data_IF_177631587708
#
_entry.id   IF_177631587708
#
_cell.length_a   1.000
_cell.length_b   1.000
_cell.length_c   1.000
_cell.angle_alpha   90.00
_cell.angle_beta   90.00
_cell.angle_gamma   90.00
#
_symmetry.space_group_name_H-M   'P 1'
#
loop_
_entity.id
_entity.type
_entity.pdbx_description
1 polymer ?
#
# COMPACT_ATOMS: atom_id res chain seq x y z
N UNK A 1 20.72 24.22 2.09
CA UNK A 1 20.50 25.00 1.12
C UNK A 1 19.31 24.60 0.86
N UNK A 2 18.24 25.49 1.11
CA UNK A 2 16.67 24.79 0.65
C UNK A 2 16.83 24.73 -0.84
N UNK A 3 16.56 23.84 -1.72
CA UNK A 3 16.19 23.85 -2.91
C UNK A 3 15.00 24.01 -3.39
N UNK A 4 15.07 24.91 -4.60
CA UNK A 4 13.35 25.11 -5.12
C UNK A 4 12.43 24.54 -5.97
N UNK A 5 11.16 24.09 -5.22
CA UNK A 5 10.22 23.47 -5.98
C UNK A 5 10.77 22.71 -7.81
N UNK A 6 10.96 23.77 -8.39
CA UNK A 6 11.40 23.47 -9.74
C UNK A 6 12.74 22.53 -9.59
N UNK A 7 13.80 23.11 -8.65
CA UNK A 7 14.95 21.88 -9.36
C UNK A 7 14.76 20.35 -8.38
N UNK A 8 14.15 20.63 -7.34
CA UNK A 8 13.72 19.00 -6.78
C UNK A 8 13.09 18.24 -7.93
N UNK A 9 12.37 18.81 -8.58
CA UNK A 9 11.30 17.97 -9.74
C UNK A 9 12.09 17.61 -10.88
N UNK A 10 13.19 18.69 -10.79
CA UNK A 10 14.09 18.13 -11.95
C UNK A 10 14.89 17.13 -11.80
N UNK A 11 15.84 17.68 -10.85
CA UNK A 11 16.59 16.23 -10.44
C UNK A 11 15.89 15.25 -10.01
N UNK A 12 14.59 15.19 -9.52
CA UNK A 12 13.79 13.73 -9.67
C UNK A 12 13.26 13.46 -10.66
N UNK A 13 13.18 13.55 -12.41
CA UNK A 13 13.47 13.44 -13.03
C UNK A 13 14.74 13.06 -14.43
N UNK A 14 15.96 13.77 -13.47
CA UNK A 14 17.39 13.20 -13.59
C UNK A 14 17.90 12.11 -13.01
N UNK A 15 17.38 10.84 -13.78
CA UNK A 15 18.12 9.74 -13.10
C UNK A 15 19.69 9.72 -12.50
N UNK A 16 20.83 10.17 -12.75
CA UNK A 16 21.60 10.74 -12.32
C UNK A 16 21.83 11.88 -10.98
N UNK A 17 20.96 12.26 -10.99
CA UNK A 17 21.00 13.17 -9.63
C UNK A 17 19.80 13.15 -8.65
N UNK A 18 19.55 11.82 -9.09
CA UNK A 18 18.38 10.78 -7.92
C UNK A 18 19.36 9.99 -6.84
N UNK A 19 19.58 10.08 -6.03
CA UNK A 19 20.88 9.92 -4.85
C UNK A 19 20.13 10.15 -3.50
N UNK A 20 20.97 10.17 -2.33
CA UNK A 20 20.61 9.99 -0.84
C UNK A 20 20.71 11.56 -0.79
N UNK A 21 21.25 11.89 -1.24
CA UNK A 21 21.56 13.70 -1.14
C UNK A 21 20.18 14.58 -1.31
N UNK A 22 20.04 14.07 -2.38
CA UNK A 22 18.82 14.34 -2.75
C UNK A 22 17.38 14.06 -2.20
N UNK A 23 17.16 13.02 -1.43
CA UNK A 23 16.17 12.50 -0.50
C UNK A 23 16.42 13.04 0.77
N UNK A 24 17.31 13.10 1.24
CA UNK A 24 17.48 14.30 2.83
C UNK A 24 17.61 15.51 2.30
N UNK A 25 17.68 16.05 1.21
CA UNK A 25 16.86 17.32 1.14
C UNK A 25 15.17 17.56 0.53
N UNK A 26 14.56 16.65 -0.06
CA UNK A 26 13.55 16.31 0.16
C UNK A 26 12.68 16.82 1.34
N UNK A 27 13.36 15.43 2.21
CA UNK A 27 13.22 15.29 3.64
C UNK A 27 13.26 16.59 3.95
N UNK A 28 14.18 17.16 4.11
CA UNK A 28 14.52 18.80 4.92
C UNK A 28 13.21 19.69 4.55
N UNK A 29 12.63 19.40 2.89
CA UNK A 29 12.39 20.76 2.86
C UNK A 29 10.62 20.49 3.10
N UNK A 30 10.37 19.05 2.64
CA UNK A 30 8.96 18.68 2.79
C UNK A 30 7.91 17.97 3.93
N UNK A 31 9.05 17.47 4.66
CA UNK A 31 8.69 16.54 6.06
C UNK A 31 9.49 17.45 7.10
N UNK A 32 10.22 17.37 7.45
CA UNK A 32 11.16 18.31 8.92
C UNK A 32 10.01 19.05 9.32
N UNK A 33 9.65 20.09 8.32
CA UNK A 33 8.90 21.12 8.54
C UNK A 33 7.57 21.02 9.64
N UNK A 34 7.30 19.99 9.40
CA UNK A 34 6.11 19.33 10.14
C UNK A 34 6.21 18.05 11.27
N UNK A 35 7.78 17.81 11.33
CA UNK A 35 7.97 16.95 12.35
C UNK A 35 8.79 18.11 13.76
N UNK A 36 8.51 17.42 15.26
CA UNK A 36 8.82 17.64 16.34
C UNK A 36 10.59 17.27 16.23
N UNK A 37 10.89 19.07 15.87
CA UNK A 37 12.54 18.40 15.98
C UNK A 37 12.96 17.67 17.45
N UNK A 38 13.18 16.96 17.77
CA UNK A 38 13.66 16.10 18.68
C UNK A 38 15.33 15.82 19.23
N UNK A 39 16.20 16.77 18.75
CA UNK A 39 17.38 16.76 19.15
C UNK A 39 17.81 18.21 20.05
N UNK A 40 17.05 19.42 18.89
CA UNK A 40 16.41 20.51 20.26
C UNK A 40 15.56 20.51 21.49
N UNK A 41 14.81 19.42 21.85
CA UNK A 41 13.91 19.47 22.63
C UNK A 41 15.03 18.70 24.11
N UNK A 42 15.69 17.59 23.02
CA UNK A 42 16.83 17.38 24.24
C UNK A 42 17.88 18.28 24.54
N UNK A 43 18.05 19.25 23.72
CA UNK A 43 18.85 20.53 24.26
C UNK A 43 18.29 21.49 25.64
N UNK A 44 17.17 21.51 25.82
CA UNK A 44 15.97 22.32 26.42
C UNK A 44 15.69 23.43 25.80
N UNK A 45 15.62 23.86 24.78
CA UNK A 45 15.39 24.54 23.86
C UNK A 45 13.26 24.25 23.35
N UNK A 46 12.68 25.24 24.13
CA UNK A 46 11.48 24.98 23.83
C UNK A 46 10.80 25.62 22.47
N UNK A 47 11.29 24.96 21.03
CA UNK A 47 10.76 25.44 19.44
C UNK A 47 9.23 25.91 20.23
N UNK A 48 9.40 27.22 19.80
CA UNK A 48 7.72 27.43 19.57
C UNK A 48 6.70 26.44 18.66
N UNK A 49 5.88 25.89 18.97
CA UNK A 49 4.94 24.73 17.83
C UNK A 49 4.34 26.09 16.84
N UNK A 50 4.82 26.06 15.58
CA UNK A 50 4.64 26.90 14.21
C UNK A 50 2.79 27.39 14.96
N UNK A 51 2.84 28.60 14.79
CA UNK A 51 1.20 29.07 14.70
C UNK A 51 0.38 28.34 14.16
N UNK A 52 -1.15 27.98 14.31
CA UNK A 52 -1.84 27.35 13.45
C UNK A 52 -1.77 28.36 12.11
N UNK A 53 -1.52 29.84 11.56
CA UNK A 53 -1.38 30.31 10.74
C UNK A 53 -0.21 30.02 9.75
N UNK A 54 0.91 29.77 10.68
CA UNK A 54 1.74 29.66 9.91
C UNK A 54 1.83 27.80 9.26
N UNK A 55 1.45 27.18 10.07
CA UNK A 55 1.01 25.95 9.91
C UNK A 55 0.05 25.22 8.26
N UNK A 56 -1.26 26.37 8.52
CA UNK A 56 -1.79 26.55 7.18
C UNK A 56 -1.23 27.15 6.10
N UNK A 57 -0.27 28.16 6.34
CA UNK A 57 0.90 28.87 4.88
C UNK A 57 1.55 27.97 4.50
N UNK A 58 2.15 27.10 5.42
CA UNK A 58 3.33 26.05 4.96
C UNK A 58 3.04 24.87 4.37
N UNK A 59 1.52 24.48 4.76
CA UNK A 59 0.78 23.20 4.02
C UNK A 59 0.77 24.01 2.80
N UNK A 60 -0.06 24.88 2.79
CA UNK A 60 -1.10 25.40 2.01
C UNK A 60 0.52 25.78 0.26
N UNK A 61 1.60 25.85 0.87
CA UNK A 61 2.80 25.71 -0.06
C UNK A 61 3.17 24.43 -0.96
N UNK A 62 3.73 23.09 0.65
CA UNK A 62 4.00 22.35 0.60
C UNK A 62 3.11 21.23 0.58
N UNK A 63 2.26 21.04 0.36
CA UNK A 63 1.10 20.22 -0.38
C UNK A 63 1.18 19.81 -1.37
N UNK A 64 1.12 20.93 -2.14
CA UNK A 64 0.80 20.37 -4.22
C UNK A 64 2.47 20.02 -4.53
N UNK A 65 3.29 20.70 -3.56
CA UNK A 65 5.05 20.10 -4.09
C UNK A 65 5.14 18.58 -3.59
N UNK A 66 4.85 17.89 -1.97
CA UNK A 66 4.85 16.43 -1.67
C UNK A 66 3.81 15.63 -2.98
N UNK A 67 2.53 16.19 -3.12
CA UNK A 67 2.04 15.60 -4.18
C UNK A 67 2.59 15.30 -5.38
N UNK A 68 3.09 16.27 -6.02
CA UNK A 68 3.46 16.59 -7.31
C UNK A 68 5.42 15.34 -7.19
N UNK A 69 6.07 15.27 -6.23
CA UNK A 69 7.12 14.46 -5.81
C UNK A 69 6.30 13.22 -6.17
N UNK A 70 5.37 12.46 -5.55
CA UNK A 70 4.89 11.45 -5.13
C UNK A 70 4.14 10.65 -6.84
N UNK A 71 3.64 11.38 -7.37
CA UNK A 71 2.74 11.12 -8.31
C UNK A 71 4.25 11.12 -9.62
N UNK A 72 4.88 11.95 -9.69
CA UNK A 72 6.17 11.84 -10.11
C UNK A 72 7.29 10.80 -9.92
N UNK A 73 7.30 10.28 -8.83
CA UNK A 73 8.49 9.06 -8.43
C UNK A 73 7.52 7.71 -9.19
N UNK A 74 6.33 7.70 -8.75
CA UNK A 74 5.40 6.76 -9.31
C UNK A 74 5.68 6.69 -10.98
N UNK A 75 5.32 7.40 -11.32
CA UNK A 75 5.92 7.70 -13.21
C UNK A 75 6.74 7.01 -13.44
N UNK A 76 8.04 7.79 -12.97
CA UNK A 76 9.53 7.19 -13.09
C UNK A 76 10.07 6.17 -12.98
N UNK A 77 8.98 5.12 -11.85
CA UNK A 77 9.16 3.60 -11.56
C UNK A 77 8.29 2.94 -12.68
N UNK A 78 7.22 3.34 -12.64
CA UNK A 78 6.19 2.72 -13.95
C UNK A 78 7.51 2.78 -15.24
N UNK A 79 8.25 3.67 -15.94
CA UNK A 79 9.22 3.77 -16.79
C UNK A 79 10.15 2.98 -16.81
N UNK A 80 10.65 2.86 -15.70
CA UNK A 80 11.98 2.15 -15.08
C UNK A 80 11.88 0.60 -15.89
N UNK A 81 10.67 0.47 -15.09
CA UNK A 81 10.10 -0.62 -14.90
C UNK A 81 9.77 -1.49 -16.38
N UNK A 82 9.48 -0.48 -17.03
CA UNK A 82 9.16 -0.70 -18.81
C UNK A 82 10.69 -1.09 -19.62
N UNK A 83 11.80 -0.13 -19.18
CA UNK A 83 13.11 -0.54 -19.73
C UNK A 83 13.67 -1.70 -19.92
N UNK A 84 13.35 -2.69 -19.00
CA UNK A 84 13.92 -3.91 -18.69
C UNK A 84 15.35 -3.68 -18.23
N UNK A 85 15.60 -2.79 -18.19
CA UNK A 85 17.28 -2.16 -17.53
C UNK A 85 17.17 -3.15 -15.94
N UNK A 86 17.82 -4.51 -16.19
CA UNK A 86 18.06 -5.40 -15.29
C UNK A 86 19.40 -4.69 -14.84
N UNK A 87 19.36 -4.46 -13.52
CA UNK A 87 20.23 -4.61 -12.99
C UNK A 87 22.05 -3.71 -13.02
N UNK A 88 21.26 -2.45 -13.60
CA UNK A 88 22.47 -1.41 -13.33
C UNK A 88 22.44 -0.47 -11.73
N UNK A 89 23.88 -0.60 -11.29
CA UNK A 89 23.75 0.35 -9.91
C UNK A 89 22.84 1.82 -10.24
N UNK A 90 23.08 1.85 -11.13
CA UNK A 90 22.62 3.52 -10.97
C UNK A 90 20.91 3.29 -10.90
N UNK A 91 20.56 2.66 -11.86
CA UNK A 91 19.00 2.10 -11.77
C UNK A 91 18.89 1.58 -10.34
N UNK A 92 19.38 0.97 -9.26
CA UNK A 92 19.22 0.05 -7.94
C UNK A 92 18.99 1.71 -7.18
N UNK A 93 19.71 2.59 -6.99
CA UNK A 93 19.98 4.16 -6.66
C UNK A 93 18.94 4.82 -6.94
N UNK A 94 18.85 5.19 -7.77
CA UNK A 94 17.80 5.62 -8.44
C UNK A 94 16.66 5.25 -7.88
N UNK A 95 15.51 3.79 -8.06
CA UNK A 95 14.38 3.13 -7.76
C UNK A 95 14.68 3.99 -5.87
N UNK A 96 15.75 3.54 -5.09
CA UNK A 96 15.72 3.44 -4.03
C UNK A 96 16.06 5.28 -3.87
N UNK A 97 15.91 5.93 -4.34
CA UNK A 97 15.89 7.71 -4.28
C UNK A 97 14.20 7.89 -4.67
N UNK A 98 13.71 7.48 -5.46
CA UNK A 98 12.72 7.34 -6.00
C UNK A 98 11.50 7.41 -4.89
N UNK A 99 11.81 6.15 -4.33
CA UNK A 99 10.89 5.59 -3.35
C UNK A 99 10.94 6.18 -2.01
N UNK A 100 12.15 6.54 -1.50
CA UNK A 100 12.26 7.28 0.09
C UNK A 100 12.25 8.70 -0.22
N UNK A 101 11.99 9.19 -1.65
CA UNK A 101 11.80 10.49 -1.57
C UNK A 101 9.81 10.90 -1.98
N UNK A 102 9.30 9.72 -2.31
CA UNK A 102 7.63 9.46 -2.26
C UNK A 102 7.13 9.18 -1.05
N UNK A 103 7.85 8.48 -0.05
CA UNK A 103 7.33 7.92 0.76
C UNK A 103 7.78 8.95 2.12
N UNK A 104 8.78 9.91 2.28
CA UNK A 104 9.10 10.82 2.92
C UNK A 104 7.73 12.05 2.79
N UNK A 105 7.31 12.25 1.10
CA UNK A 105 6.60 12.83 0.76
C UNK A 105 4.81 12.70 1.22
N UNK A 106 4.75 11.90 0.98
CA UNK A 106 3.33 10.86 1.89
C UNK A 106 3.28 10.94 3.37
N UNK A 107 4.38 10.81 3.87
CA UNK A 107 4.73 11.12 5.38
C UNK A 107 4.35 12.20 5.61
N UNK A 108 4.73 13.27 4.87
CA UNK A 108 4.59 14.95 5.22
C UNK A 108 2.88 15.42 4.81
N UNK A 109 2.46 14.56 3.81
CA UNK A 109 1.14 14.62 3.89
C UNK A 109 0.27 14.08 4.87
N UNK A 110 0.70 13.33 5.39
CA UNK A 110 -0.06 12.70 6.27
C UNK A 110 -0.52 14.20 7.40
N UNK A 111 1.00 14.59 7.86
CA UNK A 111 0.85 15.47 8.76
C UNK A 111 0.18 16.76 8.10
N UNK A 112 0.12 17.24 7.54
CA UNK A 112 -0.39 17.98 6.71
C UNK A 112 -2.47 17.72 6.29
N UNK A 113 -2.83 16.17 6.54
CA UNK A 113 -4.25 16.33 5.95
C UNK A 113 -5.25 17.10 6.68
N UNK A 114 -4.88 17.35 8.06
CA UNK A 114 -6.03 18.14 8.48
C UNK A 114 -6.32 19.57 8.14
N UNK A 115 -5.55 20.32 7.17
CA UNK A 115 -5.17 21.66 6.54
C UNK A 115 -5.38 21.63 5.03
N UNK A 116 -5.08 20.55 4.56
CA UNK A 116 -5.33 20.26 2.78
C UNK A 116 -6.95 19.90 2.49
N UNK A 117 -6.71 20.62 1.18
CA UNK A 117 -8.14 19.87 0.31
C UNK A 117 -7.99 18.74 -0.30
N UNK A 118 -7.11 17.99 0.30
CA UNK A 118 -6.57 15.99 -0.31
C UNK A 118 -8.69 16.03 0.63
N UNK A 119 -8.95 14.73 -0.53
CA UNK A 119 -10.18 14.42 -0.40
C UNK A 119 -9.62 12.74 0.38
N UNK A 120 -10.96 12.34 1.22
CA UNK A 120 -10.80 11.33 2.47
C UNK A 120 -9.94 9.97 1.52
N UNK A 121 -9.51 9.52 1.71
CA UNK A 121 -8.33 8.52 1.54
C UNK A 121 -7.40 8.43 -0.04
N UNK A 122 -7.25 9.80 -0.04
CA UNK A 122 -6.42 10.86 -1.29
C UNK A 122 -4.86 10.01 -0.93
N UNK A 123 -4.08 10.27 0.67
CA UNK A 123 -3.17 9.79 0.89
C UNK A 123 -2.53 8.56 0.59
N UNK A 124 -4.31 7.47 1.33
CA UNK A 124 -4.16 5.76 1.39
C UNK A 124 -3.90 5.31 -0.35
N UNK A 125 -4.50 5.85 -1.46
CA UNK A 125 -4.74 5.49 -2.87
C UNK A 125 -3.52 5.61 -3.50
N UNK A 126 -2.67 7.08 -2.68
CA UNK A 126 -1.32 7.26 -3.16
C UNK A 126 -0.23 6.45 -2.90
N UNK A 127 -0.56 6.27 -1.65
CA UNK A 127 0.08 4.98 -1.03
C UNK A 127 0.29 3.53 -1.44
N UNK A 128 -1.04 3.09 -1.53
CA UNK A 128 -1.39 2.03 -2.24
C UNK A 128 -0.64 1.66 -3.84
N UNK A 129 -1.08 3.37 -4.35
CA UNK A 129 -0.45 3.05 -6.04
C UNK A 129 1.46 3.10 -6.00
N UNK A 130 1.90 3.44 -5.13
CA UNK A 130 3.61 3.45 -4.85
C UNK A 130 4.09 2.07 -4.49
N UNK A 131 3.23 1.17 -3.63
CA UNK A 131 3.32 0.06 -3.30
C UNK A 131 3.19 -1.19 -4.47
N UNK A 132 2.29 -0.56 -5.50
CA UNK A 132 1.65 -1.18 -6.14
C UNK A 132 3.05 -1.41 -7.25
N UNK A 133 3.70 -0.24 -7.61
CA UNK A 133 5.07 -0.23 -8.07
C UNK A 133 6.35 -0.34 -7.40
N UNK A 134 6.52 -0.49 -6.22
CA UNK A 134 7.52 -0.96 -5.63
C UNK A 134 7.71 -2.83 -5.47
N UNK A 135 5.82 -3.10 -5.31
CA UNK A 135 5.91 -4.86 -5.85
C UNK A 135 6.49 -5.04 -6.97
N UNK A 136 5.68 -4.21 -7.68
CA UNK A 136 6.52 -4.70 -9.55
C UNK A 136 7.83 -4.28 -9.55
N UNK A 137 8.47 -3.89 -9.00
CA UNK A 137 10.10 -3.82 -9.46
C UNK A 137 10.91 -4.94 -8.48
N UNK A 138 10.36 -5.75 -7.87
CA UNK A 138 10.49 -6.82 -6.55
C UNK A 138 11.24 -5.90 -5.77
N UNK A 139 11.07 -5.31 -5.12
CA UNK A 139 11.77 -4.50 -4.10
C UNK A 139 11.06 -5.00 -3.04
N UNK A 140 10.13 -6.23 -2.31
CA UNK A 140 9.43 -7.04 -1.52
C UNK A 140 9.57 -6.58 -0.20
N UNK A 141 11.10 -6.24 0.32
CA UNK A 141 11.41 -6.22 1.68
C UNK A 141 10.95 -4.12 1.94
N UNK A 142 10.94 -3.22 1.09
CA UNK A 142 10.73 -1.72 1.13
C UNK A 142 8.54 -2.14 0.99
N UNK A 143 8.63 -3.11 0.43
CA UNK A 143 6.88 -3.16 -0.37
C UNK A 143 6.19 -3.67 1.10
N UNK A 144 7.16 -4.38 1.97
CA UNK A 144 6.67 -5.16 3.02
C UNK A 144 6.24 -3.89 4.07
N UNK A 145 7.34 -3.32 4.21
CA UNK A 145 7.44 -1.62 5.39
C UNK A 145 6.48 -0.82 5.05
N UNK A 146 5.80 -0.79 3.57
CA UNK A 146 4.57 0.47 3.19
C UNK A 146 3.32 -0.29 3.34
N UNK A 147 3.62 -1.43 3.07
CA UNK A 147 2.28 -2.29 3.54
C UNK A 147 1.66 -2.17 5.02
N UNK A 148 2.52 -2.28 6.07
CA UNK A 148 2.51 -2.28 7.65
C UNK A 148 2.12 -1.30 7.72
N UNK A 149 2.72 0.18 6.92
CA UNK A 149 1.95 1.46 7.33
C UNK A 149 0.58 1.62 6.79
N UNK A 150 0.63 1.13 5.21
CA UNK A 150 -1.08 1.28 4.58
C UNK A 150 -1.64 0.59 5.77
N UNK A 151 -1.59 -0.57 6.15
CA UNK A 151 -2.63 -1.29 7.12
C UNK A 151 -2.76 -0.33 8.38
N UNK A 152 -2.46 -0.38 9.01
CA UNK A 152 -2.23 0.94 10.12
C UNK A 152 -3.01 1.98 9.75
N UNK A 153 -2.76 2.99 8.44
CA UNK A 153 -3.77 4.34 7.87
C UNK A 153 -4.77 3.75 7.69
N UNK A 154 -5.14 2.07 7.22
CA UNK A 154 -6.45 1.91 6.89
C UNK A 154 -7.21 1.49 8.36
N UNK A 155 -6.71 1.08 8.99
CA UNK A 155 -7.43 0.32 10.11
C UNK A 155 -8.06 1.56 11.04
N UNK A 156 -6.84 2.80 10.99
CA UNK A 156 -7.64 3.97 11.66
C UNK A 156 -8.55 5.00 10.97
N UNK A 157 -8.62 5.00 9.64
CA UNK A 157 -9.42 5.67 8.63
C UNK A 157 -10.83 5.17 8.71
N UNK A 158 -10.91 4.03 9.26
CA UNK A 158 -12.37 2.97 9.54
C UNK A 158 -12.74 3.04 10.43
N UNK A 159 -11.90 3.43 11.73
CA UNK A 159 -12.07 3.16 13.36
C UNK A 159 -11.68 1.55 13.82
N UNK A 160 -11.24 0.61 12.99
CA UNK A 160 -11.03 -0.52 13.29
C UNK A 160 -10.36 -0.71 14.42
N UNK A 161 -10.48 -1.63 15.21
CA UNK A 161 -8.77 -1.70 16.28
C UNK A 161 -8.34 -3.33 15.89
N UNK A 162 -6.95 -2.73 15.70
CA UNK A 162 -6.07 -3.99 15.17
C UNK A 162 -5.59 -4.79 16.39
N UNK A 163 -6.16 -5.78 16.48
CA UNK A 163 -5.17 -6.42 17.77
C UNK A 163 -4.02 -6.69 17.33
N UNK A 164 -2.21 -6.62 18.05
CA UNK A 164 -1.30 -6.81 17.31
C UNK A 164 -0.97 -5.97 16.61
N UNK A 165 -0.68 -4.79 16.74
CA UNK A 165 0.77 -3.81 16.57
C UNK A 165 1.67 -4.21 17.22
N UNK A 166 2.58 -5.12 17.47
CA UNK A 166 3.72 -5.41 18.51
C UNK A 166 4.65 -4.38 17.84
N UNK A 167 4.99 -3.24 18.15
CA UNK A 167 5.28 -1.88 17.85
C UNK A 167 6.70 -2.27 18.31
N UNK A 168 7.24 -2.64 17.45
CA UNK A 168 9.05 -2.25 18.19
C UNK A 168 9.48 -1.05 18.03
N UNK A 169 9.04 -0.01 19.15
CA UNK A 169 8.94 0.53 19.33
C UNK A 169 9.19 1.35 21.22
N UNK A 170 11.13 1.14 20.54
CA UNK A 170 11.44 1.68 22.18
C UNK A 170 10.82 2.88 22.21
N UNK A 171 9.90 3.21 23.28
CA UNK A 171 9.98 4.63 24.18
C UNK A 171 9.29 5.33 22.92
N UNK A 172 8.49 6.82 23.54
CA UNK A 172 7.92 6.78 24.77
C UNK A 172 6.62 7.94 24.86
N UNK A 173 5.62 7.61 25.76
CA UNK A 173 4.88 8.78 25.87
C UNK A 173 3.96 9.10 25.56
N UNK A 174 2.58 8.64 25.55
CA UNK A 174 0.94 8.86 25.75
C UNK A 174 0.75 10.48 25.84
N UNK A 175 0.20 11.04 25.09
CA UNK A 175 -0.39 12.67 26.02
C UNK A 175 -1.83 12.22 25.42
N UNK A 176 -2.58 11.76 26.57
CA UNK A 176 -4.03 12.22 26.39
C UNK A 176 -4.24 13.60 26.37
N UNK A 177 -5.46 13.70 25.29
CA UNK A 177 -6.26 14.83 25.61
C UNK A 177 -7.80 14.60 24.55
N UNK A 178 -8.82 15.11 25.63
CA UNK A 178 -9.91 14.89 25.41
C UNK A 178 -10.53 16.34 25.01
N UNK A 179 -11.56 15.90 24.57
CA UNK A 179 -12.78 17.23 24.12
C UNK A 179 -13.59 17.33 23.09
N UNK A 180 -14.40 17.12 22.64
CA UNK A 180 -15.93 17.80 21.99
C UNK A 180 -16.53 18.12 20.95
N UNK A 181 -17.19 16.94 20.22
CA UNK A 181 -18.57 17.16 19.77
C UNK A 181 -18.64 18.83 19.02
N UNK A 182 -18.41 18.96 17.58
CA UNK A 182 -20.01 19.43 16.70
C UNK A 182 -20.35 18.95 15.73
N UNK A 183 -21.78 19.16 15.39
CA UNK A 183 -22.39 18.62 14.12
C UNK A 183 -22.21 18.79 13.32
N UNK A 184 -22.55 18.55 12.11
CA UNK A 184 -22.30 18.68 10.72
C UNK A 184 -23.63 20.00 10.30
N UNK A 185 -22.87 21.31 9.25
CA UNK A 185 -23.53 22.23 9.30
C UNK A 185 -23.48 21.41 7.42
N UNK A 186 -24.65 21.20 6.55
CA UNK A 186 -25.09 21.50 5.21
C UNK A 186 -24.60 22.82 4.79
N UNK A 187 -23.98 22.65 3.40
CA UNK A 187 -24.29 23.73 2.48
C UNK A 187 -23.96 23.37 1.25
N UNK A 188 -24.56 22.96 -0.18
CA UNK A 188 -25.29 22.75 -1.38
C UNK A 188 -24.04 23.62 -2.63
N UNK A 189 -23.97 23.10 -3.25
CA UNK A 189 -23.57 23.36 -4.75
C UNK A 189 -22.07 23.87 -4.73
N UNK A 190 -21.23 23.92 -6.11
CA UNK A 190 -22.22 23.74 -7.60
C UNK A 190 -20.47 23.06 -8.48
N UNK A 191 -21.13 22.18 -9.62
CA UNK A 191 -20.25 21.84 -10.48
C UNK A 191 -19.03 22.25 -10.94
N UNK A 192 -17.98 21.47 -11.57
CA UNK A 192 -17.02 21.60 -12.70
C UNK A 192 -16.26 20.52 -12.78
N UNK A 193 -15.45 20.05 -13.56
CA UNK A 193 -16.06 18.88 -14.24
C UNK A 193 -15.20 17.78 -13.68
N UNK A 194 -15.18 16.44 -14.57
CA UNK A 194 -14.12 15.42 -13.98
C UNK A 194 -13.32 14.63 -14.41
N UNK A 195 -12.33 14.89 -13.54
CA UNK A 195 -10.88 13.97 -14.03
C UNK A 195 -10.95 12.82 -13.50
N UNK A 196 -11.52 11.46 -14.54
CA UNK A 196 -11.30 10.47 -14.07
C UNK A 196 -10.00 10.10 -13.37
N UNK A 197 -9.80 9.65 -12.18
CA UNK A 197 -8.78 8.50 -11.59
C UNK A 197 -9.42 7.38 -11.83
N UNK A 198 -9.79 6.34 -12.65
CA UNK A 198 -10.63 5.14 -12.16
C UNK A 198 -9.38 4.20 -11.28
N UNK A 199 -9.73 3.74 -10.43
CA UNK A 199 -9.05 2.46 -10.01
C UNK A 199 -9.49 1.32 -10.65
N UNK A 200 -9.27 1.19 -11.63
CA UNK A 200 -8.58 0.01 -12.81
C UNK A 200 -8.00 0.11 -13.46
N UNK A 201 -6.94 -0.21 -12.87
CA UNK A 201 -5.87 -0.86 -13.84
C UNK A 201 -6.28 -1.54 -14.56
N UNK A 202 -6.43 -1.59 -16.24
CA UNK A 202 -6.53 -2.77 -17.37
C UNK A 202 -5.58 -3.47 -17.16
N UNK A 203 -5.49 -4.67 -16.87
CA UNK A 203 -4.94 -5.92 -17.61
C UNK A 203 -4.36 -5.77 -18.92
N UNK A 204 -3.24 -5.91 -19.25
CA UNK A 204 -2.55 -6.11 -20.59
C UNK A 204 -3.85 -6.53 -21.68
N UNK A 205 -4.21 -6.23 -22.36
CA UNK A 205 -4.82 -6.70 -23.84
C UNK A 205 -4.05 -8.35 -23.85
N UNK A 206 -4.87 -9.37 -23.72
CA UNK A 206 -4.42 -10.80 -24.31
C UNK A 206 -5.86 -11.35 -24.65
N UNK A 207 -6.41 -11.14 -25.54
CA UNK A 207 -6.91 -11.53 -26.66
C UNK A 207 -8.37 -12.47 -25.61
N UNK A 208 -9.95 -11.53 -25.89
CA UNK A 208 -11.14 -13.20 -25.28
C UNK A 208 -10.93 -14.19 -25.87
N UNK A 209 -11.13 -15.11 -25.26
CA UNK A 209 -11.65 -16.31 -25.28
C UNK A 209 -12.53 -16.63 -24.42
N UNK A 210 -13.69 -16.77 -24.44
CA UNK A 210 -14.57 -16.66 -23.69
C UNK A 210 -15.13 -18.31 -23.50
N UNK A 211 -14.52 -18.82 -22.46
CA UNK A 211 -14.25 -20.56 -21.83
C UNK A 211 -15.92 -20.52 -21.04
N UNK A 212 -16.94 -20.83 -21.72
CA UNK A 212 -18.35 -21.56 -20.65
C UNK A 212 -17.61 -22.36 -19.79
N UNK A 213 -17.88 -22.44 -19.02
CA UNK A 213 -17.76 -23.08 -17.62
C UNK A 213 -18.42 -24.58 -17.59
N UNK A 214 -17.92 -25.84 -17.81
CA UNK A 214 -18.67 -27.06 -17.70
C UNK A 214 -17.51 -27.46 -16.92
N UNK A 215 -18.21 -28.19 -15.86
CA UNK A 215 -17.64 -28.81 -14.68
C UNK A 215 -17.41 -30.11 -15.12
N UNK A 216 -16.28 -30.68 -14.76
CA UNK A 216 -16.34 -32.12 -14.80
C UNK A 216 -15.59 -33.00 -13.75
N UNK A 217 -17.28 -33.62 -13.18
CA UNK A 217 -17.21 -34.53 -11.98
C UNK A 217 -16.25 -35.25 -11.94
N UNK A 218 -15.38 -34.97 -11.64
CA UNK A 218 -14.17 -36.62 -10.91
C UNK A 218 -14.05 -36.84 -9.28
N UNK A 219 -14.70 -38.24 -9.10
CA UNK A 219 -14.16 -38.47 -7.46
C UNK A 219 -13.19 -38.92 -7.87
N UNK A 220 -12.04 -38.01 -7.04
CA UNK A 220 -10.76 -38.72 -6.81
C UNK A 220 -10.72 -38.76 -5.46
N UNK A 221 -10.30 -39.75 -4.82
CA UNK A 221 -9.65 -40.00 -3.26
C UNK A 221 -8.53 -39.57 -2.48
N UNK A 222 -8.50 -38.58 -1.48
CA UNK A 222 -7.48 -37.85 -1.11
C UNK A 222 -6.72 -38.75 -0.39
N UNK A 223 -5.16 -38.32 -0.71
CA UNK A 223 -3.94 -39.28 0.13
C UNK A 223 -3.80 -38.79 1.15
N UNK A 224 -3.65 -39.84 2.38
CA UNK A 224 -3.30 -38.90 3.67
C UNK A 224 -2.10 -37.55 4.08
N UNK A 225 -2.29 -36.60 4.98
CA UNK A 225 -1.74 -36.13 5.26
C UNK A 225 -0.13 -36.28 5.39
N UNK A 226 0.56 -36.22 4.26
CA UNK A 226 2.15 -36.36 4.60
C UNK A 226 2.37 -35.11 5.34
N UNK A 227 3.14 -35.78 6.55
CA UNK A 227 3.71 -34.49 7.65
C UNK A 227 4.60 -33.69 6.55
N UNK A 228 3.93 -32.17 6.61
CA UNK A 228 5.30 -31.27 5.75
C UNK A 228 6.37 -31.02 6.46
N UNK A 229 7.63 -31.30 5.91
CA UNK A 229 9.10 -31.17 6.91
C UNK A 229 8.35 -29.55 7.68
N UNK A 230 9.15 -29.64 8.50
CA UNK A 230 8.86 -28.63 9.53
C UNK A 230 9.77 -27.16 8.75
N UNK A 231 9.13 -25.88 9.31
CA UNK A 231 9.59 -24.58 8.45
C UNK A 231 11.01 -24.59 8.68
N UNK A 232 11.58 -23.72 7.75
CA UNK A 232 12.84 -22.99 7.91
C UNK A 232 12.46 -22.04 8.90
N UNK A 233 13.89 -21.43 9.81
CA UNK A 233 13.74 -20.16 10.92
C UNK A 233 13.36 -18.99 10.42
N UNK A 234 13.86 -18.79 8.97
CA UNK A 234 13.87 -17.89 8.42
C UNK A 234 11.95 -18.15 7.72
N UNK A 235 11.53 -18.92 6.70
CA UNK A 235 10.13 -19.12 6.76
C UNK A 235 8.91 -18.62 7.89
N UNK A 236 9.77 -19.24 9.59
CA UNK A 236 8.84 -18.56 9.88
C UNK A 236 9.08 -17.13 10.86
N UNK A 237 9.63 -16.29 10.16
CA UNK A 237 10.19 -15.05 10.36
C UNK A 237 9.35 -14.10 9.00
N UNK A 238 9.11 -15.13 8.49
CA UNK A 238 8.63 -14.30 6.95
C UNK A 238 6.53 -14.69 7.44
N UNK A 239 6.53 -15.63 7.93
CA UNK A 239 4.65 -15.84 8.14
C UNK A 239 4.56 -14.54 9.15
N UNK A 240 5.47 -14.78 10.08
CA UNK A 240 5.66 -13.65 11.16
C UNK A 240 5.55 -11.87 10.51
N UNK A 241 6.04 -11.78 9.78
CA UNK A 241 5.84 -10.33 8.88
C UNK A 241 4.55 -9.93 8.36
N UNK A 242 4.35 -11.21 7.41
CA UNK A 242 3.13 -11.03 6.48
C UNK A 242 2.04 -11.37 7.26
N UNK A 243 1.77 -12.14 8.51
CA UNK A 243 0.41 -13.29 8.68
C UNK A 243 -0.59 -11.79 9.00
N UNK A 244 -0.18 -10.62 9.29
CA UNK A 244 -1.43 -9.96 10.00
C UNK A 244 -2.05 -8.32 8.48
N UNK A 245 -0.95 -8.70 7.29
CA UNK A 245 -0.63 -7.81 6.53
C UNK A 245 -1.71 -8.79 5.56
N UNK A 246 -2.41 -10.14 5.91
CA UNK A 246 -3.12 -10.41 5.01
C UNK A 246 -4.90 -10.15 5.27
N UNK A 247 -4.52 -9.74 6.44
CA UNK A 247 -6.41 -9.80 7.54
C UNK A 247 -6.36 -8.16 7.20
N UNK A 248 -7.41 -7.79 7.34
CA UNK A 248 -7.93 -6.21 8.38
C UNK A 248 -9.20 -6.98 8.82
N UNK A 249 -9.96 -7.11 9.96
CA UNK A 249 -11.20 -7.05 10.43
C UNK A 249 -12.00 -6.52 10.21
N UNK A 250 -13.33 -7.63 9.18
CA UNK A 250 -14.53 -6.91 8.51
C UNK A 250 -15.20 -6.13 9.59
N UNK A 251 -15.41 -5.05 8.60
CA UNK A 251 -16.51 -4.16 9.61
C UNK A 251 -17.83 -4.20 8.65
N UNK A 252 -18.94 -4.49 8.78
CA UNK A 252 -19.93 -5.25 7.62
C UNK A 252 -20.54 -3.63 7.69
N UNK A 253 -20.50 -2.61 8.69
CA UNK A 253 -21.07 -0.80 8.31
C UNK A 253 -20.22 -0.22 7.07
N UNK A 254 -19.18 -0.69 6.92
CA UNK A 254 -18.56 0.04 6.16
C UNK A 254 -19.14 -0.12 4.49
N UNK A 255 -19.70 0.99 4.05
CA UNK A 255 -20.61 0.57 3.03
C UNK A 255 -20.03 1.40 1.80
N UNK A 256 -18.94 2.47 2.16
CA UNK A 256 -18.43 3.12 0.67
C UNK A 256 -17.33 2.16 0.11
N UNK A 257 -17.90 1.74 -0.94
CA UNK A 257 -17.20 1.31 -1.92
C UNK A 257 -15.40 1.73 -2.10
N UNK A 258 -15.71 2.61 -2.34
CA UNK A 258 -14.23 3.15 -2.14
C UNK A 258 -13.09 2.93 -1.11
N UNK A 259 -13.47 2.62 0.14
CA UNK A 259 -12.82 2.62 0.97
C UNK A 259 -12.74 0.86 1.01
N UNK A 260 -13.96 -0.11 0.66
CA UNK A 260 -13.72 -1.75 0.89
C UNK A 260 -12.94 -1.78 -0.46
N UNK A 261 -12.64 -1.00 -1.85
CA UNK A 261 -11.93 -1.31 -2.70
C UNK A 261 -10.63 -0.91 -2.64
N UNK A 262 -10.58 -0.12 -1.60
CA UNK A 262 -8.67 0.02 -1.18
C UNK A 262 -7.95 -0.71 -0.11
N UNK A 263 -9.20 -1.49 0.46
CA UNK A 263 -8.14 -2.78 1.37
C UNK A 263 -8.74 -4.17 0.92
N UNK A 264 -9.26 -3.70 -0.29
CA UNK A 264 -8.94 -5.09 -1.34
C UNK A 264 -7.52 -5.00 -2.50
N UNK A 265 -7.33 -3.43 -2.56
CA UNK A 265 -6.27 -3.36 -2.73
C UNK A 265 -5.04 -3.84 -2.58
N UNK A 266 -5.20 -2.69 -1.18
CA UNK A 266 -4.08 -3.19 -0.20
C UNK A 266 -3.92 -4.79 0.14
N UNK A 267 -4.70 -5.49 0.48
CA UNK A 267 -4.85 -7.04 0.51
C UNK A 267 -4.21 -7.86 -0.88
N UNK A 268 -4.12 -7.20 -2.30
CA UNK A 268 -3.63 -7.76 -3.27
C UNK A 268 -2.56 -7.56 -3.53
N UNK A 269 -2.22 -6.19 -2.71
CA UNK A 269 -0.71 -6.14 -3.07
C UNK A 269 -0.02 -7.15 -1.84
N UNK A 270 -0.48 -7.13 -1.14
CA UNK A 270 0.18 -7.91 0.08
C UNK A 270 -0.05 -9.62 -0.11
N UNK A 271 -1.14 -10.32 -0.88
CA UNK A 271 -0.43 -11.59 -1.87
C UNK A 271 -0.07 -11.20 -2.72
N UNK A 272 0.41 -10.12 -3.91
CA UNK A 272 1.09 -10.32 -4.77
C UNK A 272 2.61 -10.42 -3.93
N UNK A 273 2.93 -9.43 -3.61
CA UNK A 273 4.29 -9.46 -2.77
C UNK A 273 4.65 -11.19 -2.09
N UNK A 274 3.73 -11.46 -1.23
CA UNK A 274 4.03 -12.91 -0.82
C UNK A 274 4.09 -13.87 -1.78
N UNK A 275 3.73 -14.25 -3.21
CA UNK A 275 3.28 -14.78 -3.85
C UNK A 275 4.56 -14.90 -4.80
N UNK A 276 5.15 -13.72 -4.81
CA UNK A 276 6.57 -13.21 -5.75
C UNK A 276 7.72 -13.73 -5.05
N UNK A 277 7.70 -13.15 -3.40
CA UNK A 277 8.62 -13.25 -2.56
C UNK A 277 9.68 -14.33 -2.48
N UNK A 278 10.74 -14.91 -2.91
CA UNK A 278 11.43 -15.57 -2.49
C UNK A 278 11.62 -16.77 -3.94
N UNK A 279 10.91 -16.27 -4.93
CA UNK A 279 10.72 -16.79 -6.40
C UNK A 279 9.15 -18.05 -6.19
N UNK A 280 8.08 -17.22 -5.26
CA UNK A 280 7.53 -18.02 -4.92
C UNK A 280 7.33 -19.40 -3.91
N UNK A 281 8.32 -19.66 -3.29
CA UNK A 281 8.88 -20.72 -1.97
C UNK A 281 7.69 -20.69 -0.87
N UNK A 282 7.15 -19.65 -0.46
CA UNK A 282 6.31 -19.54 0.35
C UNK A 282 4.63 -20.00 -0.10
N UNK A 283 4.46 -19.93 -1.77
CA UNK A 283 3.30 -20.35 -1.74
C UNK A 283 2.78 -21.31 -1.01
N UNK A 284 3.57 -22.38 -0.36
CA UNK A 284 2.77 -23.48 0.32
C UNK A 284 1.53 -22.83 1.38
N UNK A 285 2.43 -22.06 1.97
CA UNK A 285 1.62 -21.30 3.17
C UNK A 285 0.32 -19.94 2.73
N UNK A 286 -0.43 -20.30 1.72
CA UNK A 286 -1.07 -19.11 1.09
C UNK A 286 -2.74 -19.66 1.90
N UNK A 287 -2.90 -21.22 1.66
CA UNK A 287 -4.42 -21.70 2.85
C UNK A 287 -4.15 -20.78 3.74
N UNK A 288 -3.20 -21.14 4.96
CA UNK A 288 -3.06 -20.68 6.10
C UNK A 288 -3.38 -19.43 6.42
N UNK A 289 -2.80 -18.29 5.69
CA UNK A 289 -2.79 -17.21 5.67
C UNK A 289 -4.00 -16.50 5.21
N UNK A 290 -4.61 -17.02 4.14
CA UNK A 290 -6.17 -16.84 3.76
C UNK A 290 -7.28 -17.37 4.58
N UNK A 291 -7.18 -18.40 5.31
CA UNK A 291 -7.95 -19.13 6.51
C UNK A 291 -8.32 -17.85 7.31
N UNK A 292 -8.03 -16.80 8.18
CA UNK A 292 -8.05 -15.92 8.87
C UNK A 292 -9.29 -15.18 8.66
N UNK A 293 -10.01 -14.72 9.61
CA UNK A 293 -11.05 -14.39 9.25
C UNK A 293 -10.87 -12.17 8.84
N UNK A 294 -11.26 -11.81 8.15
CA UNK A 294 -11.08 -10.45 7.23
C UNK A 294 -9.74 -10.65 6.02
N UNK A 295 -9.75 -11.58 5.78
CA UNK A 295 -9.08 -11.58 4.64
C UNK A 295 -9.57 -11.32 3.33
N UNK A 296 -9.02 -11.43 2.39
CA UNK A 296 -9.37 -10.76 1.10
C UNK A 296 -11.04 -11.09 0.23
N UNK A 297 -11.35 -12.40 0.63
CA UNK A 297 -12.65 -13.25 0.24
C UNK A 297 -13.43 -12.22 0.82
N UNK A 298 -13.14 -12.47 2.21
CA UNK A 298 -14.17 -11.98 3.11
C UNK A 298 -14.48 -10.07 2.68
N UNK A 299 -13.77 -9.82 2.43
CA UNK A 299 -13.88 -8.57 1.34
C UNK A 299 -14.60 -8.32 0.60
N UNK A 300 -14.26 -9.24 -0.38
CA UNK A 300 -14.90 -9.13 -1.93
C UNK A 300 -16.18 -9.82 -1.63
N UNK A 301 -16.51 -10.79 -0.32
CA UNK A 301 -18.04 -11.14 -0.34
C UNK A 301 -18.75 -9.99 -0.20
N UNK A 302 -18.22 -9.45 0.93
CA UNK A 302 -19.23 -7.95 0.97
C UNK A 302 -19.02 -7.03 -0.01
N UNK A 303 -17.82 -6.73 -0.66
CA UNK A 303 -18.52 -5.75 -1.94
C UNK A 303 -19.24 -6.71 -2.74
N UNK A 304 -19.91 -7.92 -3.03
CA UNK A 304 -20.65 -7.91 -3.52
C UNK A 304 -21.90 -7.96 -3.19
N UNK A 305 -22.09 -7.48 -1.90
CA UNK A 305 -23.45 -6.85 -1.75
C UNK A 305 -23.66 -5.53 -1.68
N UNK A 306 -22.64 -4.73 -2.45
CA UNK A 306 -22.64 -3.33 -2.57
C UNK A 306 -22.72 -3.18 -4.36
N UNK A 307 -21.18 -3.96 -4.49
CA UNK A 307 -21.53 -4.35 -6.05
C UNK A 307 -20.76 -5.20 -6.59
N UNK A 308 -22.09 -6.34 -7.19
CA UNK A 308 -21.51 -7.61 -7.39
C UNK A 308 -20.40 -7.87 -8.63
N UNK A 309 -20.49 -6.65 -9.78
CA UNK A 309 -19.43 -7.06 -10.87
C UNK A 309 -18.50 -6.42 -10.67
N UNK A 310 -18.08 -5.55 -9.06
CA UNK A 310 -16.89 -5.05 -8.92
C UNK A 310 -16.18 -6.53 -8.16
N UNK A 311 -16.64 -6.70 -7.55
CA UNK A 311 -16.69 -8.09 -6.58
C UNK A 311 -15.86 -9.23 -7.56
N UNK A 312 -16.59 -9.27 -8.49
CA UNK A 312 -16.66 -10.11 -9.23
C UNK A 312 -15.27 -9.84 -10.41
N UNK A 313 -14.68 -8.96 -10.68
CA UNK A 313 -13.46 -8.45 -11.02
C UNK A 313 -12.50 -8.72 -10.41
N UNK A 314 -12.94 -8.25 -8.91
CA UNK A 314 -11.89 -8.44 -7.38
C UNK A 314 -11.45 -10.19 -7.67
N UNK A 315 -12.49 -11.00 -7.68
CA UNK A 315 -12.38 -12.53 -7.81
C UNK A 315 -11.40 -12.93 -8.57
N UNK A 316 -11.72 -12.47 -9.99
CA UNK A 316 -10.96 -13.00 -10.98
C UNK A 316 -9.34 -12.59 -11.22
N UNK A 317 -9.42 -11.23 -10.39
CA UNK A 317 -8.14 -11.05 -10.46
C UNK A 317 -7.16 -11.80 -9.21
N UNK A 318 -7.72 -12.22 -8.32
CA UNK A 318 -6.99 -12.73 -7.38
C UNK A 318 -6.69 -14.31 -7.86
N UNK A 319 -7.91 -14.93 -8.38
CA UNK A 319 -7.45 -16.17 -9.28
C UNK A 319 -6.50 -15.93 -10.59
N UNK A 320 -6.37 -14.98 -11.61
CA UNK A 320 -4.86 -14.70 -11.94
C UNK A 320 -4.00 -14.86 -10.98
N UNK A 321 -3.83 -14.18 -10.40
CA UNK A 321 -2.31 -13.78 -9.75
C UNK A 321 -2.36 -15.11 -8.84
N UNK A 322 -3.51 -15.99 -8.47
CA UNK A 322 -3.19 -17.33 -7.58
C UNK A 322 -2.45 -18.46 -8.83
N UNK A 323 -2.99 -18.22 -10.33
CA UNK A 323 -2.75 -19.16 -11.57
C UNK A 323 -1.03 -18.99 -11.85
N UNK A 324 -1.03 -17.57 -11.92
CA UNK A 324 0.33 -17.25 -12.52
C UNK A 324 1.46 -17.68 -11.30
N UNK A 325 1.21 -17.15 -9.78
CA UNK A 325 1.91 -17.87 -8.73
C UNK A 325 2.34 -19.51 -8.81
N UNK A 326 0.97 -20.31 -9.39
CA UNK A 326 1.00 -21.61 -9.04
C UNK A 326 2.10 -21.96 -10.51
N UNK A 327 1.90 -21.47 -11.57
CA UNK A 327 2.50 -21.63 -12.67
C UNK A 327 4.28 -21.66 -12.72
N UNK A 328 4.60 -20.71 -11.69
CA UNK A 328 6.03 -20.14 -11.24
C UNK A 328 6.63 -21.03 -10.39
N UNK A 329 5.91 -21.99 -9.42
CA UNK A 329 6.33 -22.56 -7.98
C UNK A 329 6.58 -24.01 -8.88
N UNK A 330 7.96 -24.45 -8.12
CA UNK A 330 8.31 -26.10 -9.03
C UNK A 330 7.81 -26.63 -7.77
N UNK A 331 6.74 -26.77 -7.08
CA UNK A 331 5.86 -27.10 -6.66
C UNK A 331 4.66 -27.54 -7.30
N UNK A 332 4.56 -28.17 -8.21
CA UNK A 332 3.77 -28.82 -9.54
C UNK A 332 2.91 -29.21 -8.80
N UNK A 333 1.36 -28.80 -8.78
CA UNK A 333 0.30 -28.98 -8.43
C UNK A 333 -1.18 -28.06 -7.43
N UNK A 334 -0.20 -27.44 -7.28
CA UNK A 334 -1.13 -25.89 -6.54
C UNK A 334 -2.23 -25.29 -7.33
N UNK A 335 -1.97 -25.22 -8.91
CA UNK A 335 -3.18 -25.31 -9.20
C UNK A 335 -4.39 -26.14 -9.47
N UNK A 336 -4.64 -27.12 -8.34
CA UNK A 336 -5.96 -27.77 -7.27
C UNK A 336 -6.04 -26.97 -6.44
N UNK A 337 -5.35 -26.37 -5.44
CA UNK A 337 -5.69 -25.60 -4.74
C UNK A 337 -6.66 -24.09 -5.15
N UNK A 338 -7.50 -24.26 -6.11
CA UNK A 338 -8.86 -23.48 -6.35
C UNK A 338 -9.58 -23.27 -4.87
N UNK A 339 -8.84 -21.93 -4.44
CA UNK A 339 -9.59 -21.37 -3.32
C UNK A 339 -11.16 -21.07 -3.64
N UNK A 340 -11.32 -21.09 -4.80
CA UNK A 340 -12.63 -21.11 -4.62
C UNK A 340 -13.34 -22.60 -5.01
N UNK A 341 -13.94 -22.77 -3.69
CA UNK A 341 -15.64 -23.61 -2.94
C UNK A 341 -15.45 -23.33 -2.34
N UNK A 342 -16.83 -22.63 -3.58
CA UNK A 342 -18.40 -22.73 -2.54
C UNK A 342 -19.16 -21.16 -3.57
#
# INVERSE_FOLDING_TARGET
>A
MTLTPIVILSSLKNYTQCNDELVTEIRSTVLEPFQPDLSRIQAGQRIAKPSRTEFKAMTTKLAPLAMRIVNQSIESLRILKQKDKKESPVNRTTVRCLIDAASSSISALKHMSASTTLKPLDIEKTMSNLICKIVDLGEYTRALDELVKLRTSLAHSVNITTENTRVTTTSTTSVITDMTSMKPKEHLSTGSPPRRGFLTESPNRLSDTEMMFQSPVVTRTIPSTELLPANSPWEDNMLQKYGDLFTLPLDKTINDTTTVLLILAYQMNTIRSWTDVAEGSLLRHMPKLMDRAGNFLDWCQHLKTLDSALAQKQFGALHRQMCKAASKSPLTGICELCIFRD
#
